data_IF_492304336120
#
_entry.id   IF_492304336120
#
_cell.length_a   1.000
_cell.length_b   1.000
_cell.length_c   1.000
_cell.angle_alpha   90.00
_cell.angle_beta   90.00
_cell.angle_gamma   90.00
#
_symmetry.space_group_name_H-M   'P 1'
#
loop_
_entity.id
_entity.type
_entity.pdbx_description
1 polymer ?
#
# COMPACT_ATOMS: atom_id res chain seq x y z
N UNK A 1 6.51 -36.73 -1.79
CA UNK A 1 5.54 -35.97 -1.94
C UNK A 1 4.14 -37.43 -1.17
N UNK A 2 3.90 -37.03 -0.03
CA UNK A 2 3.05 -37.83 0.77
C UNK A 2 1.90 -37.01 0.77
N UNK A 3 0.67 -37.55 0.69
CA UNK A 3 -0.72 -36.45 0.85
C UNK A 3 -0.99 -36.37 2.78
N UNK A 4 -1.41 -35.84 4.18
CA UNK A 4 -2.01 -35.90 4.93
C UNK A 4 -3.29 -35.42 5.11
N UNK A 5 -3.96 -36.37 5.57
CA UNK A 5 -5.76 -35.46 6.13
C UNK A 5 -5.97 -35.35 7.37
N UNK A 6 -6.34 -34.09 7.65
CA UNK A 6 -6.63 -34.08 8.74
C UNK A 6 -8.65 -33.49 9.08
N UNK A 7 -9.13 -34.11 9.60
CA UNK A 7 -8.76 -34.76 10.80
C UNK A 7 -8.69 -36.37 11.05
N UNK A 8 -8.87 -36.87 9.56
CA UNK A 8 -9.32 -38.41 9.80
C UNK A 8 -8.36 -38.40 8.55
N UNK A 9 -7.45 -39.78 8.64
CA UNK A 9 -6.62 -40.39 10.11
C UNK A 9 -6.03 -40.23 10.86
N UNK A 10 -5.20 -38.54 11.02
CA UNK A 10 -4.30 -37.69 11.71
C UNK A 10 -5.68 -36.60 11.94
N UNK A 11 -5.53 -36.68 13.67
CA UNK A 11 -6.50 -36.26 14.17
C UNK A 11 -6.54 -34.44 13.96
N UNK A 12 -4.74 -34.02 13.62
CA UNK A 12 -4.64 -32.13 14.34
C UNK A 12 -3.59 -32.47 13.02
N UNK A 13 -3.24 -31.11 13.00
CA UNK A 13 -2.48 -30.48 11.89
C UNK A 13 -1.01 -30.51 12.43
N UNK A 14 -0.68 -30.54 13.36
CA UNK A 14 0.41 -30.47 14.43
C UNK A 14 0.67 -31.92 13.89
N UNK A 15 0.18 -33.08 13.95
CA UNK A 15 0.51 -34.59 13.76
C UNK A 15 1.12 -34.41 12.70
N UNK A 16 -0.26 -34.41 11.89
CA UNK A 16 0.09 -34.25 9.79
C UNK A 16 1.79 -33.74 9.72
N UNK A 17 1.90 -32.72 10.32
CA UNK A 17 3.27 -31.82 10.33
C UNK A 17 4.48 -32.80 10.70
N UNK A 18 4.07 -33.69 12.01
CA UNK A 18 5.21 -34.54 12.90
C UNK A 18 5.44 -35.79 11.85
N UNK A 19 4.66 -35.84 11.07
CA UNK A 19 4.79 -36.85 10.03
C UNK A 19 5.71 -36.32 8.67
N UNK A 20 4.94 -34.87 8.32
CA UNK A 20 5.58 -34.61 6.75
C UNK A 20 7.03 -34.25 6.90
N UNK A 21 7.29 -34.35 5.80
CA UNK A 21 8.62 -34.33 5.02
C UNK A 21 8.78 -33.22 4.19
N UNK A 22 9.91 -32.56 3.11
CA UNK A 22 10.19 -31.96 2.25
C UNK A 22 8.71 -32.73 1.28
N UNK A 23 7.76 -30.91 0.47
CA UNK A 23 6.98 -31.48 -0.67
C UNK A 23 5.85 -32.59 -0.51
N UNK A 24 6.02 -32.85 1.36
CA UNK A 24 4.57 -33.45 1.44
C UNK A 24 3.37 -32.18 1.45
N UNK A 25 1.98 -32.50 1.20
CA UNK A 25 0.70 -32.11 1.35
C UNK A 25 0.28 -32.36 2.55
N UNK A 26 -0.48 -31.52 3.73
CA UNK A 26 -1.45 -31.50 4.27
C UNK A 26 -2.77 -30.73 4.02
N UNK A 27 -3.72 -31.77 3.50
CA UNK A 27 -4.86 -30.97 3.55
C UNK A 27 -6.11 -31.18 4.72
N UNK A 28 -6.48 -29.69 5.37
CA UNK A 28 -7.30 -29.65 6.24
C UNK A 28 -8.78 -29.81 5.65
N UNK A 29 -9.42 -30.47 6.34
CA UNK A 29 -10.69 -30.63 5.83
C UNK A 29 -11.75 -29.39 7.04
N UNK A 30 -13.27 -29.37 6.45
CA UNK A 30 -14.07 -28.41 6.96
C UNK A 30 -14.06 -28.54 8.47
N UNK A 31 -13.49 -27.36 9.84
CA UNK A 31 -13.50 -27.69 11.22
C UNK A 31 -13.09 -26.22 11.22
N UNK A 32 -12.94 -26.20 12.65
CA UNK A 32 -11.94 -25.06 13.56
C UNK A 32 -10.60 -26.08 14.51
N UNK A 33 -9.91 -25.81 14.17
CA UNK A 33 -8.59 -26.26 14.81
C UNK A 33 -7.65 -25.40 15.86
N UNK A 34 -8.25 -25.39 17.01
CA UNK A 34 -7.61 -24.22 17.93
C UNK A 34 -5.88 -25.30 17.83
N UNK A 35 -5.12 -24.59 17.37
CA UNK A 35 -3.44 -24.95 17.29
C UNK A 35 -2.51 -23.66 16.77
N UNK A 36 -1.59 -23.55 17.07
CA UNK A 36 -0.53 -23.18 16.86
C UNK A 36 0.89 -23.95 16.00
N UNK A 37 1.32 -23.37 14.92
CA UNK A 37 1.77 -24.21 13.73
C UNK A 37 3.60 -23.47 13.74
N UNK A 38 4.54 -24.19 14.05
CA UNK A 38 5.58 -24.14 13.61
C UNK A 38 5.80 -24.75 12.27
N UNK A 39 6.47 -24.49 11.28
CA UNK A 39 7.13 -24.85 9.96
C UNK A 39 8.62 -24.40 10.57
N UNK A 40 9.24 -25.42 11.39
CA UNK A 40 10.78 -25.53 11.03
C UNK A 40 11.60 -26.41 9.98
N UNK A 41 12.39 -26.98 10.54
CA UNK A 41 13.84 -27.31 9.36
C UNK A 41 13.45 -28.50 8.99
N UNK A 42 13.22 -29.04 7.70
CA UNK A 42 13.22 -29.81 7.28
C UNK A 42 11.85 -30.25 6.50
N UNK A 43 10.61 -29.23 6.15
CA UNK A 43 9.52 -28.57 5.57
C UNK A 43 9.77 -28.07 4.58
N UNK A 44 10.91 -28.09 3.57
CA UNK A 44 10.54 -27.15 2.49
C UNK A 44 10.16 -27.55 1.60
N UNK A 45 9.05 -26.78 0.87
CA UNK A 45 8.34 -27.18 -0.34
C UNK A 45 6.63 -27.70 0.14
N UNK A 46 6.74 -27.80 1.72
CA UNK A 46 5.35 -28.11 2.02
C UNK A 46 4.17 -27.29 1.71
N UNK A 47 3.21 -27.91 1.58
CA UNK A 47 1.91 -27.24 1.25
C UNK A 47 0.62 -27.62 2.47
N UNK A 48 -0.20 -26.55 2.51
CA UNK A 48 -1.06 -27.14 3.77
C UNK A 48 -2.00 -26.12 3.53
N UNK A 49 -3.05 -27.01 3.41
CA UNK A 49 -4.08 -26.41 2.10
C UNK A 49 -5.50 -26.81 3.04
N UNK A 50 -6.21 -25.78 3.70
CA UNK A 50 -8.04 -25.84 3.64
C UNK A 50 -9.07 -26.23 3.05
N UNK A 51 -10.41 -26.56 3.02
CA UNK A 51 -11.22 -26.35 2.05
C UNK A 51 -12.16 -25.07 2.08
N UNK A 52 -11.57 -23.63 2.31
CA UNK A 52 -11.65 -22.58 1.73
C UNK A 52 -11.78 -21.64 2.59
N UNK A 53 -11.86 -20.38 2.76
CA UNK A 53 -11.98 -19.33 4.05
C UNK A 53 -13.19 -19.71 4.37
N UNK A 54 -13.35 -19.13 5.96
CA UNK A 54 -15.37 -19.53 6.68
C UNK A 54 -14.93 -21.19 6.52
N UNK A 55 -14.22 -21.67 6.59
CA UNK A 55 -14.90 -23.31 6.27
C UNK A 55 -13.23 -24.22 6.96
N UNK A 56 -12.71 -23.44 6.63
CA UNK A 56 -11.06 -24.75 7.66
C UNK A 56 -10.83 -22.98 8.28
N UNK A 57 -10.84 -23.29 10.00
CA UNK A 57 -10.53 -22.32 10.76
C UNK A 57 -9.10 -22.53 11.48
N UNK A 58 -8.10 -22.30 11.60
CA UNK A 58 -7.15 -22.10 12.89
C UNK A 58 -7.49 -20.99 13.86
N UNK A 59 -7.56 -21.62 14.87
CA UNK A 59 -8.71 -20.17 15.87
C UNK A 59 -7.89 -20.52 17.30
N UNK A 60 -7.27 -19.13 17.78
CA UNK A 60 -6.13 -19.18 18.32
C UNK A 60 -7.07 -18.88 20.36
N UNK A 61 -8.23 -18.61 19.97
CA UNK A 61 -9.12 -18.26 20.90
C UNK A 61 -8.83 -17.20 22.17
N UNK A 62 -8.18 -16.27 21.62
CA UNK A 62 -6.89 -15.06 22.40
C UNK A 62 -6.20 -15.80 23.19
N UNK A 63 -5.40 -16.84 23.19
CA UNK A 63 -5.15 -17.57 23.63
C UNK A 63 -3.75 -18.23 23.66
N UNK A 64 -3.63 -18.68 22.11
CA UNK A 64 -2.18 -19.00 21.18
C UNK A 64 -1.57 -17.93 20.66
N UNK A 65 -0.43 -17.61 20.80
CA UNK A 65 0.69 -16.98 19.68
C UNK A 65 0.37 -16.82 18.68
N UNK A 66 0.72 -17.49 17.89
CA UNK A 66 1.15 -17.00 16.22
C UNK A 66 0.67 -18.13 15.51
N UNK A 67 -0.19 -18.36 14.63
CA UNK A 67 -1.15 -19.18 13.70
C UNK A 67 -0.06 -20.32 13.16
N UNK A 68 0.39 -19.51 12.58
CA UNK A 68 1.24 -20.00 11.33
C UNK A 68 3.00 -19.22 11.58
N UNK A 69 3.77 -20.09 12.10
CA UNK A 69 5.22 -19.38 12.43
C UNK A 69 6.28 -20.04 11.10
N UNK A 70 6.76 -19.74 10.13
CA UNK A 70 7.28 -19.94 9.23
C UNK A 70 9.01 -19.99 9.87
N UNK A 71 9.60 -20.60 10.13
CA UNK A 71 11.24 -20.49 10.89
C UNK A 71 12.62 -20.79 9.92
N UNK A 72 12.26 -22.49 9.47
CA UNK A 72 13.18 -23.06 9.04
C UNK A 72 12.63 -23.47 8.00
N UNK A 73 11.97 -23.49 7.06
CA UNK A 73 11.65 -24.00 5.86
C UNK A 73 11.21 -22.91 4.96
N UNK A 74 11.57 -23.38 3.25
CA UNK A 74 11.46 -22.30 2.49
C UNK A 74 10.01 -23.32 1.44
N UNK A 75 9.72 -22.07 0.63
CA UNK A 75 8.81 -22.78 -0.53
C UNK A 75 7.68 -23.37 0.10
N UNK A 76 7.48 -22.72 1.71
CA UNK A 76 6.00 -23.32 1.91
C UNK A 76 4.82 -22.71 1.61
N UNK A 77 3.70 -23.24 1.10
CA UNK A 77 2.22 -23.32 0.65
C UNK A 77 1.61 -23.01 1.69
N UNK A 78 0.67 -21.78 2.04
CA UNK A 78 -0.42 -22.16 2.88
C UNK A 78 -1.53 -21.14 2.40
N UNK A 79 -2.72 -22.26 2.15
CA UNK A 79 -3.71 -21.81 1.10
C UNK A 79 -4.84 -22.47 1.83
N UNK A 80 -6.20 -21.27 1.40
CA UNK A 80 -7.61 -21.51 1.35
C UNK A 80 -8.53 -22.03 2.73
N UNK A 81 -7.76 -20.95 3.64
CA UNK A 81 -8.10 -21.27 5.25
C UNK A 81 -8.28 -19.90 6.06
N UNK A 82 -8.97 -19.85 7.03
CA UNK A 82 -9.16 -18.67 7.95
C UNK A 82 -8.20 -19.17 9.23
N UNK A 83 -7.92 -18.13 9.13
CA UNK A 83 -6.52 -17.43 10.59
C UNK A 83 -7.06 -16.20 11.38
N UNK A 84 -7.84 -16.91 13.27
CA UNK A 84 -8.58 -15.75 13.64
C UNK A 84 -7.95 -15.87 14.94
N UNK A 85 -7.86 -14.81 15.39
CA UNK A 85 -8.26 -14.73 17.17
C UNK A 85 -6.80 -15.37 18.16
N UNK A 86 -5.80 -15.45 17.38
CA UNK A 86 -4.55 -15.18 17.87
C UNK A 86 -3.97 -13.87 18.73
N UNK A 87 -3.07 -14.22 19.66
CA UNK A 87 -2.72 -13.05 20.85
C UNK A 87 -1.56 -12.06 19.88
N UNK A 88 -0.67 -12.74 19.22
CA UNK A 88 -0.13 -12.48 18.42
C UNK A 88 -0.42 -11.72 16.88
N UNK A 89 0.75 -12.41 15.80
CA UNK A 89 0.64 -12.32 14.74
C UNK A 89 -0.31 -13.32 14.06
N UNK A 90 -1.15 -13.14 13.31
CA UNK A 90 -1.58 -14.24 12.26
C UNK A 90 -0.67 -15.37 11.86
N UNK A 91 0.31 -14.70 10.81
CA UNK A 91 0.93 -15.19 10.19
C UNK A 91 2.48 -14.83 10.65
N UNK A 92 3.11 -15.60 10.85
CA UNK A 92 5.14 -14.89 10.98
C UNK A 92 6.07 -15.78 9.96
N UNK A 93 6.31 -14.89 8.74
CA UNK A 93 7.43 -15.39 8.43
C UNK A 93 8.79 -15.16 8.32
N UNK A 94 9.60 -16.06 8.57
CA UNK A 94 10.88 -15.72 9.00
C UNK A 94 12.12 -16.45 7.74
N UNK A 95 11.50 -16.36 6.84
CA UNK A 95 12.03 -17.76 5.39
C UNK A 95 11.42 -17.07 4.62
N UNK A 96 12.00 -17.30 3.29
CA UNK A 96 12.59 -17.17 2.05
C UNK A 96 11.40 -17.62 1.14
N UNK A 97 10.93 -17.21 -0.30
CA UNK A 97 10.20 -17.48 -0.98
C UNK A 97 9.11 -18.96 -1.11
N UNK A 98 8.48 -18.33 0.57
CA UNK A 98 6.72 -19.18 0.61
C UNK A 98 5.75 -18.19 0.06
N UNK A 99 4.39 -18.95 0.39
CA UNK A 99 3.37 -18.45 -0.64
C UNK A 99 2.05 -18.12 0.33
N UNK A 100 1.64 -17.07 0.80
CA UNK A 100 -0.03 -17.43 1.48
C UNK A 100 -0.79 -16.83 -0.03
N UNK A 101 -1.40 -17.61 0.06
CA UNK A 101 -2.87 -17.77 -1.20
C UNK A 101 -4.55 -17.27 -0.79
N UNK A 102 -5.00 -17.06 -0.76
CA UNK A 102 -6.54 -17.22 -0.48
C UNK A 102 -7.24 -17.41 0.81
N UNK A 103 -6.36 -17.02 1.57
CA UNK A 103 -6.39 -16.88 3.08
C UNK A 103 -7.66 -15.81 3.48
N UNK A 104 -8.05 -15.56 4.71
CA UNK A 104 -8.81 -14.59 5.42
C UNK A 104 -7.68 -14.52 7.14
N UNK A 105 -7.06 -13.65 7.48
CA UNK A 105 -6.25 -13.01 8.80
C UNK A 105 -7.23 -12.12 9.32
N UNK A 106 -7.72 -12.51 10.62
CA UNK A 106 -8.31 -11.54 11.26
C UNK A 106 -8.79 -11.58 12.80
N UNK A 107 -8.54 -10.90 13.20
CA UNK A 107 -8.98 -10.75 14.82
C UNK A 107 -7.95 -11.09 15.84
N UNK A 108 -6.32 -10.49 15.12
CA UNK A 108 -4.94 -11.18 15.60
C UNK A 108 -4.93 -9.99 16.34
N UNK A 109 -3.79 -10.33 17.18
CA UNK A 109 -3.30 -9.34 18.68
C UNK A 109 -2.52 -8.44 18.49
N UNK A 110 -1.32 -9.03 17.09
CA UNK A 110 -0.66 -7.89 16.33
C UNK A 110 -1.21 -7.77 14.84
N UNK A 111 0.09 -8.47 14.22
CA UNK A 111 -0.06 -8.29 12.70
C UNK A 111 -0.80 -9.32 11.94
N UNK A 112 -1.84 -9.27 11.10
CA UNK A 112 -2.54 -10.07 9.98
C UNK A 112 -1.05 -11.13 9.62
N UNK A 113 -0.51 -10.48 8.37
CA UNK A 113 0.63 -11.07 8.24
C UNK A 113 2.28 -10.15 8.65
N UNK A 114 2.79 -10.97 8.75
CA UNK A 114 4.72 -10.33 9.78
C UNK A 114 5.70 -11.04 8.65
N UNK A 115 6.34 -10.79 7.52
CA UNK A 115 7.24 -10.92 7.13
C UNK A 115 8.16 -10.10 7.72
N UNK A 116 9.30 -10.69 8.72
CA UNK A 116 10.27 -10.66 9.29
C UNK A 116 11.41 -10.28 8.48
N UNK A 117 12.54 -9.74 9.27
CA UNK A 117 13.43 -9.34 8.79
C UNK A 117 14.28 -10.67 7.75
N UNK A 118 14.38 -11.87 7.76
CA UNK A 118 14.91 -13.27 7.31
C UNK A 118 14.36 -13.57 5.89
N UNK A 119 13.22 -12.81 5.81
CA UNK A 119 11.75 -13.58 5.22
C UNK A 119 11.89 -12.82 3.41
N UNK A 120 12.88 -13.05 2.37
CA UNK A 120 12.64 -12.37 1.34
C UNK A 120 11.98 -13.13 0.27
N UNK A 121 11.65 -12.66 -0.63
CA UNK A 121 10.93 -13.47 -2.26
C UNK A 121 9.49 -13.88 -1.86
N UNK A 122 9.19 -13.78 -0.48
CA UNK A 122 7.52 -14.10 0.20
C UNK A 122 6.75 -13.99 -0.82
N UNK A 123 5.55 -14.58 -1.49
CA UNK A 123 4.20 -13.86 -1.93
C UNK A 123 3.10 -13.83 -1.13
N UNK A 124 2.40 -13.00 -1.32
CA UNK A 124 0.78 -12.44 -0.52
C UNK A 124 0.30 -12.30 -1.47
N UNK A 125 -0.74 -13.97 -1.87
CA UNK A 125 -1.74 -13.02 -3.05
C UNK A 125 -2.84 -13.75 -2.57
N UNK A 126 -3.87 -12.39 -3.20
CA UNK A 126 -5.45 -13.21 -2.50
C UNK A 126 -5.61 -13.22 -1.32
N UNK A 127 -5.21 -12.43 -0.32
CA UNK A 127 -5.30 -12.17 0.94
C UNK A 127 -5.88 -11.54 1.62
N UNK A 128 -6.95 -11.59 2.83
CA UNK A 128 -8.32 -10.54 3.27
C UNK A 128 -7.66 -10.75 4.87
N UNK A 129 -6.54 -9.64 4.91
CA UNK A 129 -6.02 -9.40 6.42
C UNK A 129 -6.71 -8.63 6.81
N UNK A 130 -7.82 -8.29 8.41
CA UNK A 130 -8.84 -7.45 8.96
C UNK A 130 -8.88 -7.28 9.98
N UNK A 131 -9.14 -6.33 10.78
CA UNK A 131 -9.35 -6.29 12.14
C UNK A 131 -8.41 -6.87 13.16
N UNK A 132 -7.28 -6.47 11.87
CA UNK A 132 -5.79 -7.40 13.65
C UNK A 132 -5.71 -5.65 14.66
N UNK A 133 -4.97 -5.78 15.89
CA UNK A 133 -5.23 -4.85 16.34
C UNK A 133 -3.56 -3.82 15.96
N UNK A 134 -2.95 -4.64 15.25
CA UNK A 134 -1.88 -3.42 14.50
C UNK A 134 -2.06 -3.33 13.43
N UNK A 135 -1.17 -4.22 12.28
CA UNK A 135 -0.81 -3.46 10.74
C UNK A 135 -1.49 -4.78 10.44
N UNK A 136 -1.79 -4.68 9.27
CA UNK A 136 -2.92 -5.96 8.46
C UNK A 136 -1.52 -6.37 7.53
N UNK A 137 -0.86 -5.99 7.16
CA UNK A 137 0.68 -6.72 6.51
C UNK A 137 1.72 -6.09 7.13
N UNK A 138 2.64 -6.45 7.99
CA UNK A 138 3.67 -5.31 7.73
C UNK A 138 4.81 -6.27 7.57
N UNK A 139 5.89 -5.70 6.28
CA UNK A 139 6.85 -6.61 5.63
C UNK A 139 8.73 -5.26 6.03
N UNK A 140 9.60 -6.06 7.25
CA UNK A 140 10.32 -6.03 7.41
C UNK A 140 11.50 -6.03 6.74
N UNK A 141 11.11 -6.20 5.39
CA UNK A 141 12.62 -6.47 4.51
C UNK A 141 12.40 -7.15 3.11
N UNK A 142 13.56 -6.90 2.13
CA UNK A 142 13.06 -6.58 0.67
C UNK A 142 12.53 -7.62 0.17
N UNK A 143 12.68 -7.34 -1.13
CA UNK A 143 11.91 -8.09 -2.34
C UNK A 143 10.67 -9.11 -2.58
N UNK A 144 9.82 -8.52 -1.19
CA UNK A 144 8.74 -9.28 -1.28
C UNK A 144 7.63 -9.25 -2.28
N UNK A 145 6.71 -9.61 -2.32
CA UNK A 145 5.44 -9.46 -3.15
C UNK A 145 3.97 -9.52 -2.44
N UNK A 146 2.91 -8.35 -2.59
CA UNK A 146 1.64 -8.37 -2.18
C UNK A 146 0.67 -8.07 -2.86
N UNK A 147 0.42 -8.90 -3.77
CA UNK A 147 -1.02 -9.08 -5.17
C UNK A 147 -2.49 -9.20 -4.65
N UNK A 148 -3.15 -8.48 -4.97
CA UNK A 148 -4.80 -8.71 -5.05
C UNK A 148 -5.07 -8.67 -3.28
N UNK A 149 -4.24 -8.63 -2.49
CA UNK A 149 -4.84 -8.33 -1.10
C UNK A 149 -6.23 -7.45 -1.00
N UNK A 150 -6.69 -7.89 0.25
CA UNK A 150 -7.76 -6.46 0.85
C UNK A 150 -7.45 -6.23 2.38
N UNK A 151 -6.99 -5.46 2.67
CA UNK A 151 -6.40 -5.01 3.95
C UNK A 151 -7.15 -4.02 4.45
N UNK A 152 -8.25 -4.40 5.64
CA UNK A 152 -9.21 -3.30 6.26
C UNK A 152 -9.20 -3.59 7.53
N UNK A 153 -9.49 -2.24 8.01
CA UNK A 153 -10.57 -1.76 9.72
C UNK A 153 -9.08 -2.53 10.49
N UNK A 154 -7.54 -2.27 10.26
CA UNK A 154 -7.22 -2.48 11.14
C UNK A 154 -7.05 -1.71 11.80
N UNK A 155 -6.08 -2.11 13.60
CA UNK A 155 -5.80 -1.43 14.25
C UNK A 155 -4.61 -0.01 13.87
N UNK A 156 -3.83 -0.43 12.84
CA UNK A 156 -2.96 0.48 12.78
C UNK A 156 -2.46 0.72 10.78
N UNK A 157 -2.05 0.32 10.10
CA UNK A 157 -1.73 0.93 8.84
C UNK A 157 -2.42 -0.46 8.06
N UNK A 158 -2.60 -0.62 6.38
CA UNK A 158 -3.12 -1.47 5.98
C UNK A 158 -1.91 -2.23 5.21
N UNK A 159 -0.43 -1.64 4.68
CA UNK A 159 0.42 -2.20 4.67
C UNK A 159 1.51 -1.14 5.05
N UNK A 160 2.57 -1.88 6.23
CA UNK A 160 3.81 -1.53 6.91
C UNK A 160 5.11 -1.48 6.25
N UNK A 161 5.53 -1.45 5.31
CA UNK A 161 6.56 -1.70 4.41
C UNK A 161 8.27 -0.39 5.15
N UNK A 162 9.03 -1.21 6.04
CA UNK A 162 9.69 -0.87 6.43
C UNK A 162 10.92 -0.99 5.91
N UNK A 163 11.23 -1.62 4.45
CA UNK A 163 12.61 -2.24 3.52
C UNK A 163 12.30 -1.90 1.88
N UNK A 164 12.93 -2.74 1.33
CA UNK A 164 13.53 -2.17 -0.04
C UNK A 164 13.15 -2.75 -1.13
N UNK A 165 12.68 -2.83 -2.47
CA UNK A 165 12.28 -3.42 -3.40
C UNK A 165 11.64 -4.03 -3.34
N UNK A 166 10.16 -3.69 -2.62
CA UNK A 166 9.10 -4.59 -2.53
C UNK A 166 7.97 -4.35 -3.60
N UNK A 167 7.05 -5.25 -3.95
CA UNK A 167 6.49 -4.97 -5.04
C UNK A 167 4.87 -5.00 -4.73
N UNK A 168 3.91 -4.01 -4.40
CA UNK A 168 2.46 -4.05 -3.71
C UNK A 168 2.13 -3.52 -4.97
N UNK A 169 0.78 -4.41 -5.32
CA UNK A 169 0.38 -4.31 -6.45
C UNK A 169 -1.08 -4.83 -6.35
N UNK A 170 -1.79 -4.07 -7.42
CA UNK A 170 -3.10 -4.08 -7.19
C UNK A 170 -4.25 -4.83 -5.90
N UNK A 171 -3.86 -3.88 -4.78
CA UNK A 171 -4.24 -4.30 -3.53
C UNK A 171 -5.24 -3.27 -3.34
N UNK A 172 -6.19 -3.47 -2.20
CA UNK A 172 -7.12 -2.26 -1.55
C UNK A 172 -6.65 -2.52 -0.37
N UNK A 173 -6.50 -1.29 0.19
CA UNK A 173 -7.08 -1.09 1.40
C UNK A 173 -7.82 0.19 1.78
N UNK A 174 -8.45 -0.35 3.10
CA UNK A 174 -9.69 0.51 3.46
C UNK A 174 -9.52 0.31 5.33
N UNK A 175 -9.94 1.86 5.56
CA UNK A 175 -10.10 2.04 6.57
C UNK A 175 -9.13 1.69 8.04
N UNK A 176 -7.88 2.10 7.55
CA UNK A 176 -6.84 1.46 8.63
C UNK A 176 -6.09 3.15 8.72
N UNK A 177 -5.05 2.84 9.57
CA UNK A 177 -4.19 3.83 9.91
C UNK A 177 -4.19 5.22 8.46
N UNK A 178 -2.63 4.41 7.74
CA UNK A 178 -2.42 4.45 6.47
C UNK A 178 -3.26 3.37 5.71
N UNK A 179 -3.15 3.31 3.93
CA UNK A 179 -3.59 2.84 3.42
C UNK A 179 -2.32 1.95 3.18
N UNK A 180 -1.19 2.47 3.30
CA UNK A 180 0.34 2.28 2.65
C UNK A 180 1.37 3.29 3.48
N UNK A 181 2.08 2.54 4.29
CA UNK A 181 3.32 3.21 5.15
C UNK A 181 4.62 3.08 4.33
N UNK A 182 5.38 3.40 4.73
CA UNK A 182 6.85 3.29 4.34
C UNK A 182 7.35 4.29 5.28
N UNK A 183 8.58 3.55 5.92
CA UNK A 183 9.86 4.60 6.57
C UNK A 183 10.74 5.24 5.63
N UNK A 184 11.17 6.20 6.43
CA UNK A 184 12.69 6.72 5.41
C UNK A 184 13.46 5.91 4.91
N UNK A 185 13.42 4.57 5.70
CA UNK A 185 14.69 3.77 5.15
C UNK A 185 14.11 2.44 4.03
N UNK A 186 12.71 2.58 3.33
CA UNK A 186 12.10 2.21 2.57
C UNK A 186 12.44 2.35 0.73
N UNK A 187 13.35 1.96 0.35
CA UNK A 187 13.78 2.51 -0.74
C UNK A 187 13.04 1.31 -2.01
N UNK A 188 13.11 2.19 -3.17
CA UNK A 188 13.15 1.40 -4.55
C UNK A 188 11.88 0.09 -4.71
N UNK A 189 10.57 0.64 -3.61
CA UNK A 189 9.61 -0.07 -3.90
C UNK A 189 8.76 0.40 -4.63
N UNK A 190 7.61 -0.46 -5.24
CA UNK A 190 6.95 -0.46 -6.42
C UNK A 190 5.35 -0.58 -6.12
N UNK A 191 4.93 0.79 -5.88
CA UNK A 191 3.18 0.81 -5.55
C UNK A 191 2.19 0.98 -6.32
N UNK A 192 1.87 -0.04 -7.14
CA UNK A 192 1.53 0.10 -8.67
C UNK A 192 -0.50 -0.34 -8.24
N UNK A 193 -1.12 0.39 -9.14
CA UNK A 193 -2.74 0.19 -9.28
C UNK A 193 -3.20 0.21 -7.26
N UNK A 194 -3.04 0.12 -6.49
CA UNK A 194 -3.81 -0.05 -5.16
C UNK A 194 -4.37 1.15 -5.21
N UNK A 195 -5.82 0.69 -4.22
CA UNK A 195 -7.26 1.59 -4.25
C UNK A 195 -7.07 1.60 -2.59
N UNK A 196 -6.58 3.20 -2.36
CA UNK A 196 -5.99 3.39 -1.29
C UNK A 196 -7.86 4.18 -0.39
N UNK A 197 -8.48 3.77 0.16
CA UNK A 197 -9.42 4.25 0.32
C UNK A 197 -10.52 4.15 2.45
N UNK A 198 -10.53 5.89 2.12
CA UNK A 198 -10.96 6.02 3.86
C UNK A 198 -10.32 5.77 4.72
N UNK A 199 -9.28 5.83 4.78
CA UNK A 199 -7.92 5.39 5.83
C UNK A 199 -8.32 6.43 6.83
N UNK A 200 -7.68 6.50 8.25
CA UNK A 200 -8.01 7.46 8.98
C UNK A 200 -6.55 8.85 9.19
N UNK A 201 -5.65 8.40 8.56
CA UNK A 201 -4.72 9.55 8.06
C UNK A 201 -4.70 9.25 6.28
N UNK A 202 -3.39 8.99 5.84
CA UNK A 202 -3.39 9.62 4.43
C UNK A 202 -3.60 7.93 3.72
N UNK A 203 -3.91 7.95 2.50
CA UNK A 203 -3.78 6.92 1.33
C UNK A 203 -2.44 6.18 1.24
N UNK A 204 -1.38 6.98 1.15
CA UNK A 204 0.08 6.47 0.88
C UNK A 204 0.67 7.26 1.61
N UNK A 205 1.63 7.29 2.47
CA UNK A 205 2.79 7.58 3.19
C UNK A 205 3.87 7.15 2.75
N UNK A 206 4.87 7.82 1.84
CA UNK A 206 6.35 7.84 1.51
C UNK A 206 6.99 8.09 1.87
N UNK A 207 7.76 7.95 3.05
CA UNK A 207 8.74 8.52 3.99
C UNK A 207 10.27 7.81 3.16
N UNK A 208 10.34 6.92 2.33
CA UNK A 208 11.51 6.40 1.56
C UNK A 208 11.35 7.04 0.28
N UNK A 209 12.90 7.03 -0.18
CA UNK A 209 13.01 7.24 -1.30
C UNK A 209 13.21 6.38 -2.78
N UNK A 210 13.19 7.07 -4.18
CA UNK A 210 13.23 6.12 -4.84
C UNK A 210 12.08 5.18 -5.31
N UNK A 211 11.06 5.41 -4.48
CA UNK A 211 9.96 4.81 -4.69
C UNK A 211 8.70 5.56 -6.36
N UNK A 212 7.93 4.11 -6.76
CA UNK A 212 7.39 4.01 -7.95
C UNK A 212 6.01 4.12 -7.47
N UNK A 213 5.43 5.05 -7.50
CA UNK A 213 3.63 5.30 -7.20
C UNK A 213 3.03 5.59 -8.63
N UNK A 214 2.36 4.75 -8.94
CA UNK A 214 1.96 4.31 -10.20
C UNK A 214 0.32 4.31 -10.32
N UNK A 215 -0.36 4.49 -10.94
CA UNK A 215 -1.54 4.25 -10.85
C UNK A 215 -2.72 4.45 -10.10
N UNK A 216 -1.83 4.86 -8.49
CA UNK A 216 -3.08 4.15 -7.37
C UNK A 216 -3.85 4.86 -7.43
N UNK A 217 -5.10 4.78 -6.54
CA UNK A 217 -6.04 5.75 -6.35
C UNK A 217 -6.61 5.89 -4.89
N UNK A 218 -6.11 6.67 -4.16
CA UNK A 218 -6.45 7.52 -3.21
C UNK A 218 -7.66 8.22 -3.13
N UNK A 219 -8.57 7.81 -2.21
CA UNK A 219 -9.95 8.75 -2.05
C UNK A 219 -10.72 8.54 -0.79
N UNK A 220 -11.18 9.71 -0.23
CA UNK A 220 -11.78 9.82 0.97
C UNK A 220 -11.11 9.44 2.27
N UNK A 221 -9.66 9.63 2.29
CA UNK A 221 -8.69 9.62 3.49
C UNK A 221 -9.23 10.66 4.21
N UNK A 222 -8.66 10.58 5.14
CA UNK A 222 -8.52 11.39 6.43
C UNK A 222 -7.51 12.62 6.37
N UNK A 223 -6.72 12.70 5.71
CA UNK A 223 -5.52 13.69 5.70
C UNK A 223 -5.33 13.76 4.46
N UNK A 224 -3.79 13.06 4.27
CA UNK A 224 -3.94 13.29 2.25
C UNK A 224 -3.94 12.53 1.30
N UNK A 225 -4.02 12.59 -0.04
CA UNK A 225 -4.13 11.25 -0.79
C UNK A 225 -2.92 10.35 -0.55
N UNK A 226 -1.46 11.01 -1.18
CA UNK A 226 -0.12 10.57 -0.76
C UNK A 226 0.92 11.76 -0.26
N UNK A 227 0.77 11.14 0.92
CA UNK A 227 2.25 12.19 1.33
C UNK A 227 3.52 11.36 0.74
N UNK A 228 4.38 12.10 0.49
CA UNK A 228 5.48 11.47 -0.48
C UNK A 228 6.67 12.87 0.46
N UNK A 229 7.86 11.93 0.55
CA UNK A 229 9.27 12.54 0.44
C UNK A 229 10.01 12.48 -0.44
N UNK A 230 11.30 12.19 -0.13
CA UNK A 230 12.34 12.96 -1.51
C UNK A 230 12.48 12.18 -1.89
N UNK A 231 12.93 12.19 -3.76
CA UNK A 231 13.40 11.39 -4.76
C UNK A 231 12.50 10.22 -5.06
N UNK A 232 10.74 10.83 -5.02
CA UNK A 232 10.13 9.67 -5.81
C UNK A 232 9.25 10.33 -7.13
N UNK A 233 8.73 8.94 -7.66
CA UNK A 233 8.06 8.99 -8.95
C UNK A 233 6.51 8.57 -8.68
N UNK A 234 6.00 10.06 -8.54
CA UNK A 234 3.99 9.70 -8.47
C UNK A 234 3.61 10.09 -10.47
N UNK A 235 3.53 8.83 -10.74
CA UNK A 235 3.15 8.80 -11.73
C UNK A 235 1.39 8.12 -12.05
N UNK A 236 0.32 9.25 -12.97
CA UNK A 236 -0.61 8.78 -12.97
C UNK A 236 -1.71 7.98 -12.25
N UNK A 237 -1.47 9.19 -11.09
CA UNK A 237 -2.00 8.34 -9.88
C UNK A 237 -3.53 9.44 -9.51
N UNK A 238 -4.59 8.47 -8.64
CA UNK A 238 -5.84 9.78 -8.65
C UNK A 238 -5.92 9.84 -7.20
N UNK A 239 -5.51 11.16 -6.45
CA UNK A 239 -5.79 11.63 -5.43
C UNK A 239 -7.54 12.42 -5.62
N UNK A 240 -8.55 11.84 -4.94
CA UNK A 240 -9.92 12.54 -4.72
C UNK A 240 -10.78 12.70 -3.43
N UNK A 241 -11.09 13.71 -2.90
CA UNK A 241 -11.83 13.75 -1.70
C UNK A 241 -11.03 13.40 -0.78
N UNK A 242 -10.12 13.58 -0.48
CA UNK A 242 -9.41 13.78 0.26
C UNK A 242 -9.38 15.03 1.75
N UNK A 243 -8.99 14.64 2.87
CA UNK A 243 -9.79 15.40 4.03
C UNK A 243 -9.08 16.92 3.87
N UNK A 244 -7.24 16.42 4.00
CA UNK A 244 -6.27 17.69 3.24
C UNK A 244 -5.65 17.45 2.01
N UNK A 245 -4.93 17.77 1.62
CA UNK A 245 -4.10 17.78 0.21
C UNK A 245 -4.02 16.71 -0.50
N UNK A 246 -4.43 16.84 -2.10
CA UNK A 246 -4.55 15.69 -2.90
C UNK A 246 -3.00 14.86 -2.32
N UNK A 247 -1.68 15.84 -2.84
CA UNK A 247 -0.34 15.52 -2.81
C UNK A 247 0.00 16.10 -1.75
N UNK A 248 0.85 15.63 -0.98
CA UNK A 248 1.80 16.42 -0.14
C UNK A 248 3.28 16.16 -0.51
N UNK A 249 3.80 17.55 -1.09
CA UNK A 249 5.41 16.74 -1.03
C UNK A 249 6.57 17.27 -0.12
N UNK A 250 6.64 16.71 0.71
CA UNK A 250 7.39 17.27 2.05
C UNK A 250 8.75 17.21 1.57
N UNK A 251 10.07 17.95 1.90
CA UNK A 251 10.86 18.22 2.17
C UNK A 251 11.50 18.09 4.08
N UNK A 252 12.13 16.74 4.48
CA UNK A 252 12.58 16.57 5.42
C UNK A 252 13.87 17.05 5.33
N UNK A 253 14.87 16.78 4.73
CA UNK A 253 16.51 17.03 4.13
C UNK A 253 16.67 17.21 2.79
N UNK A 254 17.66 18.79 2.96
CA UNK A 254 18.70 19.10 1.36
C UNK A 254 18.26 18.39 0.34
N UNK A 255 17.06 18.43 -0.19
CA UNK A 255 16.59 18.41 -1.50
C UNK A 255 15.51 17.23 -1.74
N UNK A 256 14.31 17.85 -2.20
CA UNK A 256 13.26 17.10 -2.58
C UNK A 256 12.87 15.90 -3.45
N UNK A 257 13.50 16.78 -4.59
CA UNK A 257 13.87 15.70 -6.50
C UNK A 257 12.64 15.16 -6.33
N UNK A 258 11.23 15.36 -6.03
CA UNK A 258 9.95 14.46 -6.80
C UNK A 258 9.86 14.97 -7.87
N UNK A 259 9.28 13.66 -8.39
CA UNK A 259 8.51 14.05 -9.93
C UNK A 259 7.20 13.46 -10.16
N UNK A 260 6.17 14.36 -10.12
CA UNK A 260 4.75 14.25 -10.12
C UNK A 260 4.17 14.50 -11.38
N UNK A 261 3.91 13.38 -11.53
CA UNK A 261 3.47 13.27 -13.15
C UNK A 261 2.35 13.06 -13.79
N UNK A 262 1.78 13.79 -14.28
CA UNK A 262 0.31 13.24 -15.46
C UNK A 262 -1.16 12.64 -14.05
N UNK A 263 -0.43 13.03 -12.81
CA UNK A 263 -1.45 12.51 -11.81
C UNK A 263 -3.49 13.43 -12.30
N UNK A 264 -3.93 12.66 -11.64
CA UNK A 264 -5.54 13.27 -11.27
C UNK A 264 -6.02 13.81 -10.11
N UNK A 265 -6.42 15.17 -9.89
CA UNK A 265 -6.33 15.27 -8.54
C UNK A 265 -7.62 16.46 -8.08
N UNK A 266 -8.07 15.71 -7.76
CA UNK A 266 -9.56 16.65 -7.61
C UNK A 266 -10.62 16.71 -6.26
N UNK A 267 -10.97 17.36 -6.37
CA UNK A 267 -12.55 17.45 -4.92
C UNK A 267 -11.04 17.35 -3.40
N UNK A 268 -9.99 17.81 -3.40
CA UNK A 268 -9.80 17.63 -2.07
C UNK A 268 -9.93 18.77 -1.34
N UNK A 269 -10.16 18.43 0.30
CA UNK A 269 -10.50 19.60 0.73
C UNK A 269 -9.76 20.25 1.14
N UNK A 270 -8.18 20.55 0.98
CA UNK A 270 -7.19 21.53 1.04
C UNK A 270 -6.86 21.88 -0.50
N UNK A 271 -5.74 22.00 -0.91
CA UNK A 271 -4.84 21.90 -2.28
C UNK A 271 -5.10 21.17 -3.06
N UNK A 272 -4.65 20.91 -4.64
CA UNK A 272 -4.50 20.13 -5.27
C UNK A 272 -3.28 19.40 -4.87
N UNK A 273 -2.27 19.63 -5.53
CA UNK A 273 -1.14 19.26 -4.92
C UNK A 273 -0.02 20.72 -3.97
N UNK A 274 0.27 20.05 -3.14
CA UNK A 274 1.46 21.05 -2.36
C UNK A 274 2.56 20.75 -2.02
N UNK A 275 3.86 21.37 -2.63
CA UNK A 275 5.24 21.13 -2.56
C UNK A 275 5.67 22.05 -1.05
N UNK A 276 6.31 21.81 -0.31
CA UNK A 276 7.27 22.31 0.70
C UNK A 276 8.61 22.07 -0.11
N UNK A 277 8.87 21.27 -0.30
CA UNK A 277 10.62 21.33 -0.91
C UNK A 277 11.21 21.84 -1.81
N UNK A 278 12.36 21.29 -2.60
CA UNK A 278 12.93 21.80 -3.15
C UNK A 278 13.62 20.97 -4.73
N UNK A 279 13.87 21.44 -5.68
CA UNK A 279 14.26 21.14 -7.21
C UNK A 279 13.44 19.48 -7.27
N UNK A 280 12.01 19.91 -7.23
CA UNK A 280 11.03 18.91 -7.69
C UNK A 280 10.37 19.67 -8.88
N UNK A 281 9.34 18.50 -9.79
CA UNK A 281 9.26 18.49 -10.99
C UNK A 281 8.02 18.07 -11.18
N UNK A 282 7.01 19.33 -11.08
CA UNK A 282 5.52 18.59 -11.35
C UNK A 282 4.59 19.03 -12.77
N UNK A 283 4.30 17.62 -13.41
CA UNK A 283 3.82 18.18 -15.14
C UNK A 283 3.32 17.07 -15.07
N UNK A 284 2.62 18.12 -16.35
CA UNK A 284 1.09 17.21 -17.04
C UNK A 284 -0.04 16.27 -16.07
N UNK A 285 0.01 17.39 -15.30
CA UNK A 285 -1.15 16.69 -13.81
C UNK A 285 -2.36 17.74 -14.34
N UNK A 286 -3.84 17.25 -13.43
CA UNK A 286 -4.80 17.53 -14.08
C UNK A 286 -5.11 17.96 -12.76
N UNK A 287 -5.96 18.97 -12.52
CA UNK A 287 -5.92 19.54 -10.98
C UNK A 287 -7.03 20.37 -11.06
N UNK A 288 -8.12 20.05 -10.52
CA UNK A 288 -9.75 20.50 -10.78
C UNK A 288 -10.32 20.06 -9.19
N UNK A 289 -11.26 21.56 -9.06
CA UNK A 289 -12.08 21.90 -8.20
C UNK A 289 -11.51 21.37 -6.62
N UNK A 290 -10.49 21.58 -6.28
CA UNK A 290 -9.57 21.28 -5.06
C UNK A 290 -10.36 22.89 -4.19
N UNK A 291 -10.24 22.65 -3.05
CA UNK A 291 -11.22 23.56 -2.31
C UNK A 291 -9.87 24.88 -2.11
N UNK A 292 -8.48 24.66 -2.26
CA UNK A 292 -7.74 25.81 -1.92
C UNK A 292 -6.92 25.94 -3.28
N UNK A 293 -5.65 26.18 -3.36
CA UNK A 293 -4.28 26.16 -4.28
C UNK A 293 -4.77 25.05 -5.38
N UNK A 294 -4.83 24.66 -6.46
CA UNK A 294 -4.42 23.86 -7.76
C UNK A 294 -3.42 23.06 -7.26
N UNK A 295 -2.01 24.12 -7.61
CA UNK A 295 -0.31 24.03 -6.89
C UNK A 295 -0.29 24.81 -6.05
N UNK A 296 0.04 24.67 -4.87
CA UNK A 296 1.03 25.48 -3.74
C UNK A 296 2.40 25.50 -3.70
N UNK A 297 3.22 26.08 -4.14
CA UNK A 297 4.52 25.99 -3.54
C UNK A 297 4.81 26.82 -2.86
N UNK A 298 4.81 25.90 -1.79
CA UNK A 298 4.96 26.52 -0.24
C UNK A 298 6.14 27.52 0.43
N UNK A 299 6.30 28.36 1.43
CA UNK A 299 7.42 29.49 1.18
C UNK A 299 8.36 29.20 1.54
N UNK A 300 8.76 27.67 1.82
CA UNK A 300 10.73 27.01 1.70
C UNK A 300 10.41 26.16 0.70
N UNK A 301 9.57 26.26 -0.40
CA UNK A 301 9.95 26.10 -2.04
C UNK A 301 11.06 26.65 -2.52
N UNK A 302 11.31 25.73 -3.43
CA UNK A 302 12.65 26.61 -4.37
C UNK A 302 13.15 25.93 -5.35
N UNK A 303 13.12 26.26 -6.52
CA UNK A 303 14.46 25.63 -7.81
C UNK A 303 13.14 24.62 -8.42
N UNK A 304 12.00 24.75 -7.87
CA UNK A 304 11.07 23.60 -8.61
C UNK A 304 10.51 24.06 -10.00
N UNK A 305 10.30 23.59 -10.49
CA UNK A 305 9.35 22.96 -11.92
C UNK A 305 8.25 22.68 -12.35
N UNK A 306 7.27 23.85 -12.22
CA UNK A 306 5.78 23.36 -12.70
C UNK A 306 5.20 24.25 -13.76
N UNK A 307 5.15 23.11 -14.87
CA UNK A 307 4.46 23.22 -15.92
C UNK A 307 3.89 22.10 -16.66
N UNK A 308 2.70 21.92 -17.96
CA UNK A 308 1.79 21.53 -18.64
C UNK A 308 0.96 21.32 -17.56
N UNK A 309 0.49 21.83 -16.46
CA UNK A 309 -0.66 21.18 -16.14
C UNK A 309 -1.88 21.88 -16.32
N UNK A 310 -2.99 21.30 -16.24
CA UNK A 310 -3.97 21.89 -16.55
C UNK A 310 -4.91 22.34 -14.94
N UNK A 311 -5.73 22.96 -14.83
CA UNK A 311 -6.28 23.58 -13.47
C UNK A 311 -7.27 24.30 -13.46
N UNK A 312 -8.21 24.12 -13.39
CA UNK A 312 -9.47 24.47 -13.05
C UNK A 312 -10.49 24.47 -11.79
N UNK A 313 -11.02 25.44 -11.39
CA UNK A 313 -11.79 25.85 -10.11
C UNK A 313 -11.42 25.54 -8.79
N UNK A 314 -10.22 25.67 -8.63
CA UNK A 314 -9.43 26.10 -7.33
C UNK A 314 -9.44 27.57 -7.44
N UNK A 315 -9.04 27.96 -6.16
CA UNK A 315 -8.93 29.28 -5.75
C UNK A 315 -7.75 29.41 -4.45
N UNK A 316 -6.60 29.93 -5.06
CA UNK A 316 -6.22 29.89 -6.76
C UNK A 316 -5.94 28.85 -7.61
N UNK A 317 -5.67 28.70 -9.14
CA UNK A 317 -5.30 27.87 -9.09
C UNK A 317 -3.57 27.25 -8.98
N UNK A 318 -2.84 28.36 -9.41
CA UNK A 318 -1.68 28.37 -8.95
C UNK A 318 -1.27 29.12 -7.83
N UNK A 319 -0.10 28.74 -6.69
CA UNK A 319 0.00 29.87 -5.50
C UNK A 319 1.60 29.65 -5.87
N UNK A 320 2.61 30.55 -5.78
CA UNK A 320 3.50 30.30 -5.46
C UNK A 320 4.18 31.34 -4.17
N UNK A 321 4.05 30.92 -2.93
CA UNK A 321 4.72 31.57 -1.79
C UNK A 321 6.71 31.38 -1.98
N UNK A 322 6.69 30.51 -2.44
CA UNK A 322 8.12 30.01 -2.79
C UNK A 322 9.36 30.83 -3.05
N UNK A 323 10.97 30.13 -2.81
CA UNK A 323 11.75 30.94 -3.45
C UNK A 323 11.87 32.01 -4.98
N UNK A 324 12.72 32.15 -5.25
CA UNK A 324 12.53 33.05 -6.64
C UNK A 324 13.20 32.11 -8.24
N UNK A 325 13.91 31.03 -7.72
CA UNK A 325 14.08 30.22 -8.89
C UNK A 325 13.10 29.30 -8.99
N UNK A 326 12.18 28.78 -8.68
CA UNK A 326 10.85 27.81 -8.76
C UNK A 326 10.58 29.28 -10.45
N UNK A 327 10.25 27.87 -11.26
CA UNK A 327 10.04 27.86 -12.69
C UNK A 327 8.53 27.36 -13.07
N UNK A 328 7.95 28.15 -12.94
CA UNK A 328 6.58 28.15 -13.58
C UNK A 328 5.92 28.31 -15.06
N UNK A 329 6.02 27.79 -15.83
CA UNK A 329 5.66 27.84 -17.48
C UNK A 329 4.46 27.04 -17.53
N UNK A 330 4.04 27.29 -18.91
CA UNK A 330 3.35 26.47 -20.09
C UNK A 330 1.97 26.06 -19.18
N UNK A 331 1.69 26.24 -18.26
CA UNK A 331 0.63 25.64 -17.20
C UNK A 331 -0.90 26.71 -17.98
N UNK A 332 -1.70 25.48 -17.97
CA UNK A 332 -3.37 26.01 -18.37
C UNK A 332 -4.24 26.16 -16.91
N UNK A 333 -4.36 27.56 -16.71
CA UNK A 333 -5.07 28.17 -15.69
C UNK A 333 -5.83 29.54 -16.21
N UNK A 334 -6.84 29.71 -15.07
CA UNK A 334 -7.64 30.73 -14.94
C UNK A 334 -6.92 32.15 -13.96
N UNK A 335 -6.29 31.55 -12.77
CA UNK A 335 -6.19 32.43 -11.38
C UNK A 335 -4.65 31.85 -10.72
N UNK A 336 -4.16 32.54 -10.80
CA UNK A 336 -2.66 32.65 -9.69
C UNK A 336 -2.16 33.47 -8.63
N UNK A 337 -1.59 33.71 -8.15
CA UNK A 337 -0.95 34.36 -7.09
C UNK A 337 0.60 33.88 -7.31
N UNK A 338 1.95 35.17 -7.23
CA UNK A 338 1.19 36.22 -7.78
C UNK A 338 0.57 36.13 -9.57
N UNK A 339 -0.36 37.26 -10.21
CA UNK A 339 -0.49 37.27 -11.05
C UNK A 339 0.40 36.61 -11.80
N UNK A 340 0.21 36.66 -13.39
CA UNK A 340 0.26 36.04 -14.42
C UNK A 340 1.54 35.10 -14.79
N UNK A 341 1.16 33.89 -13.63
CA UNK A 341 1.46 32.86 -13.97
C UNK A 341 0.38 31.61 -14.62
N UNK A 342 -0.32 31.83 -14.94
CA UNK A 342 -1.38 31.71 -15.64
C UNK A 342 -1.15 31.21 -17.64
N UNK A 343 -1.12 31.05 -18.10
CA UNK A 343 -1.11 30.91 -19.15
C UNK A 343 -2.43 30.94 -20.06
N UNK A 344 -3.17 31.81 -20.94
CA UNK A 344 -4.49 31.43 -20.99
C UNK A 344 -4.59 30.38 -22.28
N UNK A 345 -5.33 29.60 -21.64
CA UNK A 345 -6.10 28.80 -23.06
C UNK A 345 -7.28 29.54 -23.99
N UNK A 346 -6.41 29.41 -25.26
CA UNK A 346 -7.57 29.61 -26.62
C UNK A 346 -8.56 28.86 -25.96
N UNK A 347 -9.42 28.58 -25.36
CA UNK A 347 -10.77 27.89 -25.62
C UNK A 347 -11.28 26.15 -25.74
N UNK A 348 -11.78 25.20 -25.18
CA UNK A 348 -12.51 24.57 -25.00
C UNK A 348 -11.25 22.88 -24.91
N UNK A 349 -9.94 22.35 -24.15
CA UNK A 349 -9.85 21.18 -24.10
C UNK A 349 -9.97 20.34 -22.54
N UNK A 350 -10.61 21.28 -21.43
CA UNK A 350 -10.40 20.29 -20.04
C UNK A 350 -12.02 19.67 -20.31
N UNK A 351 -12.84 19.85 -20.80
CA UNK A 351 -14.25 18.89 -20.84
C UNK A 351 -13.94 17.82 -21.22
N UNK A 352 -12.98 17.25 -22.39
CA UNK A 352 -12.63 16.36 -23.13
C UNK A 352 -11.82 15.52 -23.18
N UNK A 353 -10.41 16.03 -21.84
CA UNK A 353 -9.25 14.86 -21.13
C UNK A 353 -9.62 13.97 -20.41
N UNK A 354 -10.92 13.55 -19.97
CA UNK A 354 -11.23 13.27 -18.23
C UNK A 354 -10.62 11.27 -18.87
N UNK A 355 -10.06 10.77 -20.03
CA UNK A 355 -10.30 9.58 -20.47
C UNK A 355 -8.19 9.24 -20.42
N UNK A 356 -8.07 9.46 -19.34
CA UNK A 356 -6.64 8.45 -19.49
C UNK A 356 -6.99 7.08 -18.18
N UNK A 357 -7.83 6.20 -19.02
CA UNK A 357 -7.26 4.77 -17.97
C UNK A 357 -7.44 3.87 -19.21
N UNK A 358 -6.33 3.11 -18.93
CA UNK A 358 -6.51 2.00 -19.85
C UNK A 358 -7.66 1.49 -20.02
N UNK A 359 -8.52 0.53 -20.24
CA UNK A 359 -9.48 -0.16 -20.43
C UNK A 359 -9.54 -1.20 -19.36
N UNK A 360 -10.61 -1.36 -18.46
CA UNK A 360 -10.95 -2.43 -17.76
C UNK A 360 -10.02 -3.40 -18.24
N UNK A 361 -9.89 -4.45 -16.47
CA UNK A 361 -10.12 -5.32 -16.15
C UNK A 361 -10.90 -5.99 -15.85
N UNK A 362 -11.95 -6.93 -15.53
CA UNK A 362 -13.47 -7.46 -14.92
C UNK A 362 -13.12 -8.11 -14.03
#
# INVERSE_FOLDING_TARGET
>A
MTVFNVPDPIPTITAALAMAGPNDTIRIAPGTFPEALVIGAGKDGIRIIGSGVNKTILEGNNALNTAFDITGSQLVTIECLTVQNYTNDGIEINTNSNILKNLLVTGNGAEGVHITSGGTHNLIMDVESSGNNNDGIDIDTNFNYCINCIVKDNGFDGFSITADCNFIYNNTAQGNGDGIFTTSTATDNLFINNCLISNTDSGLDAEGDGNLIYCNQAIGNTNFGFEIEENNLVLGNKAAKNGTDGIMAADLSSGTDNRILKNKIIQNMMNGINITGIDSIIDNNCVVDNTLAGILLSATSDSNGVRSNCLEGNNPDIQDDGGPANVIDENICETSVPDGLCENCGFNSIKTKGRFFPPHFK
#
